data_IF_748845515743
#
_entry.id   IF_748845515743
#
_cell.length_a   1.000
_cell.length_b   1.000
_cell.length_c   1.000
_cell.angle_alpha   90.00
_cell.angle_beta   90.00
_cell.angle_gamma   90.00
#
_symmetry.space_group_name_H-M   'P 1'
#
loop_
_entity.id
_entity.type
_entity.pdbx_description
1 polymer ?
#
# COMPACT_ATOMS: atom_id res chain seq x y z
N UNK A 1 -7.82 3.71 0.94
CA UNK A 1 -8.61 3.34 1.32
C UNK A 1 -10.13 3.65 0.35
N UNK A 2 -10.27 4.17 -0.43
CA UNK A 2 -10.80 4.46 -1.80
C UNK A 2 -11.08 3.06 -2.01
N UNK A 3 -10.37 2.47 -2.46
CA UNK A 3 -10.79 0.68 -2.81
C UNK A 3 -11.76 0.59 -1.92
N UNK A 4 -11.93 0.39 -0.76
CA UNK A 4 -12.61 -0.23 0.33
C UNK A 4 -14.19 0.52 0.18
N UNK A 5 -14.11 1.76 0.41
CA UNK A 5 -15.53 2.34 -0.18
C UNK A 5 -15.63 1.94 -1.23
N UNK A 6 -15.14 2.15 -2.59
CA UNK A 6 -15.82 1.42 -3.60
C UNK A 6 -16.37 -0.01 -3.35
N UNK A 7 -15.76 -1.03 -3.12
CA UNK A 7 -15.84 -1.88 -2.63
C UNK A 7 -17.29 -1.99 -1.57
N UNK A 8 -17.90 -1.62 -0.41
CA UNK A 8 -19.01 -1.22 0.10
C UNK A 8 -19.89 -0.80 -0.70
N UNK A 9 -19.50 -0.01 -1.85
CA UNK A 9 -21.12 -0.16 -2.48
C UNK A 9 -21.35 -0.57 -3.52
N UNK A 10 -20.76 -2.33 -3.70
CA UNK A 10 -20.31 -3.10 -4.58
C UNK A 10 -19.99 -3.08 -5.87
N UNK A 11 -19.31 -1.65 -5.77
CA UNK A 11 -18.46 -1.53 -6.84
C UNK A 11 -17.06 -1.53 -7.20
N UNK A 12 -17.36 -2.92 -7.16
CA UNK A 12 -16.22 -3.93 -7.15
C UNK A 12 -15.04 -3.46 -8.49
N UNK A 13 -15.50 -3.45 -9.89
CA UNK A 13 -14.20 -2.79 -10.94
C UNK A 13 -13.64 -1.94 -10.41
N UNK A 14 -14.32 -0.75 -9.63
CA UNK A 14 -13.39 0.67 -9.18
C UNK A 14 -12.58 0.14 -8.12
N UNK A 15 -13.27 -0.44 -7.28
CA UNK A 15 -11.94 -0.75 -6.00
C UNK A 15 -11.08 -1.41 -6.60
N UNK A 16 -11.23 -2.27 -7.59
CA UNK A 16 -9.79 -3.26 -8.60
C UNK A 16 -8.75 -2.12 -9.19
N UNK A 17 -9.57 -1.05 -9.48
CA UNK A 17 -8.69 0.13 -10.19
C UNK A 17 -7.67 0.87 -9.14
N UNK A 18 -8.73 1.25 -7.82
CA UNK A 18 -8.05 1.94 -7.11
C UNK A 18 -7.06 0.96 -6.27
N UNK A 19 -7.16 -0.73 -6.10
CA UNK A 19 -6.25 -1.26 -5.48
C UNK A 19 -4.92 -0.99 -6.50
N UNK A 20 -4.90 -1.39 -7.64
CA UNK A 20 -3.82 -1.13 -8.81
C UNK A 20 -2.67 -0.01 -8.84
N UNK A 21 -4.22 1.13 -8.94
CA UNK A 21 -3.33 2.41 -8.44
C UNK A 21 -2.51 2.60 -7.38
N UNK A 22 -2.94 2.49 -6.06
CA UNK A 22 -1.90 2.22 -4.85
C UNK A 22 -0.92 1.76 -4.73
N UNK A 23 -1.15 0.15 -5.69
CA UNK A 23 0.11 -1.01 -6.14
C UNK A 23 1.75 -0.16 -6.84
N UNK A 24 1.00 0.61 -7.46
CA UNK A 24 2.21 1.31 -8.65
C UNK A 24 2.63 2.32 -8.17
N UNK A 25 2.03 3.26 -6.95
CA UNK A 25 2.59 3.91 -6.49
C UNK A 25 3.53 3.85 -5.18
N UNK A 26 3.32 2.60 -4.54
CA UNK A 26 3.72 1.83 -3.59
C UNK A 26 4.97 1.09 -3.99
N UNK A 27 5.17 0.76 -5.57
CA UNK A 27 6.25 0.31 -6.02
C UNK A 27 7.39 0.96 -6.28
N UNK A 28 7.12 2.39 -6.44
CA UNK A 28 7.94 3.44 -6.26
C UNK A 28 8.54 3.78 -5.65
N UNK A 29 7.73 3.83 -4.20
CA UNK A 29 8.35 4.31 -3.05
C UNK A 29 8.75 3.25 -2.61
N UNK A 30 8.43 2.16 -2.54
CA UNK A 30 9.23 1.24 -2.11
C UNK A 30 10.51 1.07 -2.82
N UNK A 31 10.61 0.93 -4.19
CA UNK A 31 12.47 1.18 -4.77
C UNK A 31 13.17 2.00 -3.90
N UNK A 32 12.48 3.03 -3.83
CA UNK A 32 13.23 4.50 -3.13
C UNK A 32 13.63 3.85 -2.02
N UNK A 33 12.84 3.09 -0.96
CA UNK A 33 13.54 2.55 0.23
C UNK A 33 14.39 1.22 0.41
N UNK A 34 13.81 0.65 -0.50
CA UNK A 34 15.28 -0.16 -1.22
C UNK A 34 16.47 0.04 -1.90
N UNK A 35 16.41 1.20 -2.05
CA UNK A 35 17.96 1.69 -2.89
C UNK A 35 18.76 2.56 -1.51
N UNK A 36 18.04 2.87 -0.47
CA UNK A 36 18.63 3.40 0.82
C UNK A 36 18.77 2.62 1.46
N UNK A 37 18.52 1.46 1.45
CA UNK A 37 18.62 0.32 2.45
C UNK A 37 20.08 -0.82 1.87
N UNK A 38 19.67 -0.50 0.45
CA UNK A 38 21.54 -0.98 -0.29
C UNK A 38 22.11 -0.39 -0.45
N UNK A 39 22.39 1.07 -0.63
CA UNK A 39 23.15 1.58 -0.17
C UNK A 39 24.06 1.70 1.27
N UNK A 40 22.89 1.55 1.96
CA UNK A 40 23.17 1.40 3.69
C UNK A 40 24.08 0.60 4.04
N UNK A 41 23.77 -0.86 3.63
CA UNK A 41 24.41 -2.02 3.65
C UNK A 41 25.65 -2.46 2.66
N UNK A 42 26.02 -1.48 1.35
CA UNK A 42 27.10 -1.10 0.45
C UNK A 42 27.94 -0.04 1.78
N UNK A 43 27.86 0.47 2.53
CA UNK A 43 28.66 1.69 3.59
C UNK A 43 28.60 2.59 3.43
N UNK A 44 27.24 3.33 2.65
CA UNK A 44 27.30 4.29 2.34
C UNK A 44 26.35 4.76 3.92
N UNK A 45 26.79 5.86 4.16
CA UNK A 45 26.86 5.93 5.70
C UNK A 45 25.38 7.36 5.31
N UNK A 46 24.17 6.93 5.84
CA UNK A 46 22.92 7.72 6.01
C UNK A 46 22.24 8.47 7.31
N UNK A 47 22.20 9.77 6.88
CA UNK A 47 21.99 10.47 7.80
C UNK A 47 20.29 10.06 8.47
N UNK A 48 20.29 9.34 9.50
CA UNK A 48 18.77 8.97 9.83
C UNK A 48 18.35 10.41 10.96
N UNK A 49 16.98 10.90 10.29
CA UNK A 49 16.54 12.04 10.65
C UNK A 49 14.92 11.84 10.80
N UNK A 50 14.38 12.25 12.09
CA UNK A 50 12.94 11.95 12.56
C UNK A 50 11.95 11.84 11.31
N UNK A 51 11.98 12.72 10.17
CA UNK A 51 11.22 13.02 8.88
C UNK A 51 11.59 11.55 7.80
N UNK A 52 12.64 11.27 8.36
CA UNK A 52 13.04 10.11 6.81
C UNK A 52 11.99 8.91 8.05
N UNK A 53 12.58 8.90 9.35
CA UNK A 53 11.45 7.56 10.03
C UNK A 53 10.23 7.60 9.87
N UNK A 54 9.84 8.83 9.71
CA UNK A 54 8.43 9.13 9.91
C UNK A 54 7.93 8.97 8.32
N UNK A 55 8.41 9.17 7.28
CA UNK A 55 8.58 8.81 5.68
C UNK A 55 8.31 7.09 5.76
N UNK A 56 9.62 6.64 6.07
CA UNK A 56 8.86 4.46 6.15
C UNK A 56 8.02 4.33 6.92
N UNK A 57 7.52 5.14 8.31
CA UNK A 57 6.33 4.76 8.71
C UNK A 57 5.39 4.84 7.80
N UNK A 58 4.89 5.91 6.85
CA UNK A 58 3.89 6.11 6.09
C UNK A 58 4.20 5.00 5.18
N UNK A 59 5.57 4.66 4.18
CA UNK A 59 5.26 3.46 3.94
C UNK A 59 5.06 2.13 4.22
N UNK A 60 5.41 1.86 5.22
CA UNK A 60 5.12 1.00 5.56
C UNK A 60 3.59 0.73 6.03
N UNK A 61 3.24 1.61 6.63
CA UNK A 61 1.36 1.51 7.12
C UNK A 61 0.75 1.46 5.45
N UNK A 62 1.18 2.38 4.58
CA UNK A 62 0.43 2.21 3.37
C UNK A 62 0.01 0.67 3.04
N UNK A 63 1.78 -0.16 2.60
CA UNK A 63 1.75 -1.37 2.55
C UNK A 63 0.52 -2.10 3.27
N UNK A 64 1.05 -2.26 4.33
CA UNK A 64 0.06 -3.02 5.23
C UNK A 64 -1.84 -2.67 5.44
N UNK A 65 -1.78 -1.51 4.98
CA UNK A 65 -3.51 -1.29 4.75
C UNK A 65 -3.38 -1.21 3.33
N UNK A 66 -2.62 -1.29 2.43
CA UNK A 66 -3.26 -2.10 0.98
C UNK A 66 -3.64 -3.46 0.69
N UNK A 67 -2.55 -4.34 1.51
CA UNK A 67 -2.74 -5.74 1.80
C UNK A 67 -4.12 -6.26 2.09
N UNK A 68 -4.23 -5.29 3.57
CA UNK A 68 -5.39 -5.79 4.32
C UNK A 68 -6.83 -4.86 3.57
N UNK A 69 -6.50 -3.65 2.60
CA UNK A 69 -8.07 -3.43 1.87
C UNK A 69 -8.10 -4.59 0.52
N UNK A 70 -7.36 -5.11 -0.47
CA UNK A 70 -7.31 -5.91 -0.81
C UNK A 70 -8.39 -7.41 -0.28
N UNK A 71 -8.40 -7.64 1.40
CA UNK A 71 -8.62 -8.33 1.81
C UNK A 71 -10.24 -8.18 2.06
N UNK A 72 -10.23 -7.09 2.54
CA UNK A 72 -11.80 -6.13 2.88
C UNK A 72 -11.84 -6.46 1.30
N UNK A 73 -12.05 -5.69 0.02
CA UNK A 73 -13.01 -5.74 -0.96
C UNK A 73 -12.97 -7.12 -1.10
N UNK A 74 -12.37 -8.52 -1.11
CA UNK A 74 -12.70 -9.62 -1.32
C UNK A 74 -13.87 -10.34 -0.45
N UNK A 75 -13.69 -9.61 0.47
CA UNK A 75 -14.96 -9.83 1.77
C UNK A 75 -16.05 -9.64 1.48
N UNK A 76 -16.02 -8.03 0.69
CA UNK A 76 -17.09 -7.55 0.54
C UNK A 76 -17.76 -8.28 -0.84
N UNK A 77 -16.74 -8.30 -1.98
CA UNK A 77 -17.64 -9.35 -2.94
C UNK A 77 -18.01 -10.52 -2.52
N UNK A 78 -17.74 -11.50 -1.68
CA UNK A 78 -18.27 -12.78 -1.41
C UNK A 78 -19.49 -12.33 -0.63
N UNK A 79 -19.93 -11.52 0.42
CA UNK A 79 -20.94 -10.98 1.28
C UNK A 79 -22.16 -10.43 0.36
N UNK A 80 -21.58 -10.30 -0.92
CA UNK A 80 -22.31 -9.59 -2.10
C UNK A 80 -22.96 -10.61 -3.08
N UNK A 81 -22.25 -12.12 -2.85
CA UNK A 81 -22.71 -13.56 -3.61
C UNK A 81 -23.35 -14.36 -2.51
N UNK A 82 -24.57 -13.28 -1.89
CA UNK A 82 -24.84 -14.63 -1.25
C UNK A 82 -26.52 -14.82 -2.37
N UNK A 83 -26.83 -16.00 -2.26
CA UNK A 83 -28.35 -16.85 -2.84
C UNK A 83 -29.15 -16.58 -1.40
#
# INVERSE_FOLDING_TARGET
>A
MEAIDCAKRGEFTEAEAKLQEALEELKEAHRVQTDLIQKEAGGEKTEVTLLMVHAQDHLMNAITVKELASEFVELYRKMSVTE
#
